data_IF_557166751490
#
_entry.id   IF_557166751490
#
_cell.length_a   1.000
_cell.length_b   1.000
_cell.length_c   1.000
_cell.angle_alpha   90.00
_cell.angle_beta   90.00
_cell.angle_gamma   90.00
#
_symmetry.space_group_name_H-M   'P 1'
#
loop_
_entity.id
_entity.type
_entity.pdbx_description
1 polymer ?
#
# COMPACT_ATOMS: atom_id res chain seq x y z
N UNK A 1 -12.44 15.43 2.19
CA UNK A 1 -13.11 14.94 2.36
C UNK A 1 -14.79 15.26 3.03
N UNK A 2 -15.99 14.61 2.68
CA UNK A 2 -16.87 14.98 2.83
C UNK A 2 -17.50 15.36 4.60
N UNK A 3 -16.84 13.95 5.43
CA UNK A 3 -16.74 13.83 7.04
C UNK A 3 -15.66 14.28 7.44
N UNK A 4 -15.54 15.52 7.71
CA UNK A 4 -14.07 16.47 8.93
C UNK A 4 -13.73 15.73 9.51
N UNK A 5 -14.81 15.41 10.35
CA UNK A 5 -15.01 14.89 11.56
C UNK A 5 -13.88 13.13 12.05
N UNK A 6 -14.14 12.45 10.77
CA UNK A 6 -13.47 11.45 10.64
C UNK A 6 -12.21 11.55 9.65
N UNK A 7 -11.85 12.87 9.54
CA UNK A 7 -10.28 12.92 9.03
C UNK A 7 -9.30 12.23 9.68
N UNK A 8 -8.02 11.84 9.22
CA UNK A 8 -7.30 11.58 10.04
C UNK A 8 -5.90 12.65 9.43
N UNK A 9 -5.81 13.25 10.49
CA UNK A 9 -4.93 14.47 10.25
C UNK A 9 -3.63 14.07 10.56
N UNK A 10 -3.29 13.78 11.96
CA UNK A 10 -1.83 13.48 12.19
C UNK A 10 -0.81 12.59 10.99
N UNK A 11 -0.03 13.36 11.10
CA UNK A 11 0.94 12.17 9.69
C UNK A 11 1.36 10.88 10.97
N UNK A 12 1.83 11.17 11.79
CA UNK A 12 1.69 9.60 12.60
C UNK A 12 0.74 8.45 12.66
N UNK A 13 0.02 8.88 12.91
CA UNK A 13 -1.35 7.95 12.74
C UNK A 13 -1.28 7.54 11.21
N UNK A 14 -0.90 8.54 9.91
CA UNK A 14 -1.56 7.91 8.78
C UNK A 14 -0.19 6.85 8.52
N UNK A 15 1.03 7.25 9.19
CA UNK A 15 2.37 6.24 8.84
C UNK A 15 1.89 5.00 10.12
N UNK A 16 1.63 4.92 10.83
CA UNK A 16 0.83 3.94 12.14
C UNK A 16 0.20 2.52 11.12
N UNK A 17 -1.03 3.73 10.17
CA UNK A 17 -1.46 2.74 9.22
C UNK A 17 -1.12 2.08 8.74
N UNK A 18 -0.11 2.47 7.65
CA UNK A 18 0.86 2.23 6.37
C UNK A 18 1.95 1.00 6.69
N UNK A 19 2.36 1.54 7.64
CA UNK A 19 3.11 0.15 8.46
C UNK A 19 2.94 -0.93 9.00
N UNK A 20 1.80 -1.01 9.51
CA UNK A 20 0.79 -2.22 10.20
C UNK A 20 -0.02 -2.84 8.68
N UNK A 21 -0.07 -2.43 8.21
CA UNK A 21 -0.88 -2.84 6.69
C UNK A 21 -0.02 -3.73 6.15
N UNK A 22 -0.49 -5.02 5.71
CA UNK A 22 -0.31 -6.33 4.86
C UNK A 22 -0.13 -5.83 3.76
N UNK A 23 -1.57 -5.50 3.15
CA UNK A 23 -2.14 -5.08 1.71
C UNK A 23 -2.30 -4.20 1.54
N UNK A 24 -1.84 -3.69 0.56
CA UNK A 24 -2.40 -2.43 -0.40
C UNK A 24 -2.91 -2.90 -1.68
N UNK A 25 -4.23 -2.56 -1.96
CA UNK A 25 -5.09 -2.19 -3.00
C UNK A 25 -3.92 -1.29 -4.18
N UNK A 26 -3.80 -1.24 -5.38
CA UNK A 26 -3.46 -0.15 -6.00
C UNK A 26 -4.12 -0.51 -7.31
N UNK A 27 -4.93 0.80 -7.80
CA UNK A 27 -6.11 0.90 -8.53
C UNK A 27 -4.98 1.55 -9.82
N UNK A 28 -4.72 0.75 -11.32
CA UNK A 28 -4.61 1.87 -12.25
C UNK A 28 -5.45 1.95 -13.29
N UNK A 29 -5.32 3.33 -14.08
CA UNK A 29 -6.00 3.64 -14.98
C UNK A 29 -5.40 3.62 -16.40
N UNK A 30 -6.11 2.42 -17.11
CA UNK A 30 -5.64 2.47 -18.64
C UNK A 30 -6.46 2.53 -19.47
N UNK A 31 -6.41 3.80 -20.29
CA UNK A 31 -7.85 4.29 -21.03
C UNK A 31 -8.87 4.44 -19.93
N UNK A 32 -9.97 4.04 -20.32
CA UNK A 32 -11.35 3.77 -19.56
C UNK A 32 -11.43 2.25 -19.21
N UNK A 33 -10.27 1.80 -18.99
CA UNK A 33 -10.64 0.25 -17.99
C UNK A 33 -9.80 0.60 -16.76
N UNK A 34 -10.67 0.40 -15.55
CA UNK A 34 -9.56 0.56 -14.35
C UNK A 34 -9.47 -1.04 -13.62
N UNK A 35 -8.16 -0.87 -13.28
CA UNK A 35 -7.78 -2.29 -12.83
C UNK A 35 -7.34 -2.58 -11.58
N UNK A 36 -7.77 -2.90 -10.05
CA UNK A 36 -7.08 -3.04 -9.01
C UNK A 36 -6.24 -4.41 -8.82
N UNK A 37 -5.34 -4.15 -8.16
CA UNK A 37 -4.67 -5.55 -7.41
C UNK A 37 -4.15 -5.55 -6.06
N UNK A 38 -4.56 -6.21 -5.43
CA UNK A 38 -4.10 -5.94 -4.08
C UNK A 38 -2.39 -7.02 -4.07
N UNK A 39 -1.73 -6.33 -3.16
CA UNK A 39 -0.15 -6.40 -3.34
C UNK A 39 0.33 -6.61 -1.55
N UNK A 40 1.39 -7.58 -1.16
CA UNK A 40 1.76 -7.32 -0.30
C UNK A 40 2.92 -6.35 -0.36
N UNK A 41 2.82 -5.12 0.53
CA UNK A 41 3.93 -3.81 0.59
C UNK A 41 4.77 -4.61 1.83
N UNK A 42 5.85 -2.90 1.72
CA UNK A 42 6.41 -2.37 2.66
C UNK A 42 6.29 -1.25 2.42
N UNK A 43 6.15 -0.40 3.55
CA UNK A 43 6.51 1.25 3.20
C UNK A 43 7.96 2.04 4.49
N UNK A 44 8.05 2.87 3.47
CA UNK A 44 9.39 4.18 3.45
C UNK A 44 8.79 5.13 4.72
N UNK A 45 9.18 4.98 6.28
CA UNK A 45 8.39 6.42 6.59
C UNK A 45 8.82 7.69 6.56
N UNK A 46 10.09 7.37 6.34
CA UNK A 46 11.19 9.35 5.56
C UNK A 46 10.73 9.43 4.84
N UNK A 47 10.68 8.46 3.70
CA UNK A 47 10.59 8.87 1.76
C UNK A 47 9.15 8.65 1.57
N UNK A 48 8.14 8.11 2.06
CA UNK A 48 6.79 8.48 2.02
C UNK A 48 6.70 7.40 0.54
N UNK A 49 7.45 6.47 0.83
CA UNK A 49 6.90 5.47 -0.31
C UNK A 49 6.45 4.16 0.71
N UNK A 50 5.42 3.45 -0.91
CA UNK A 50 5.76 1.75 -0.64
C UNK A 50 5.97 0.77 -1.72
N UNK A 51 6.65 0.08 -1.02
CA UNK A 51 7.52 -0.50 -2.14
C UNK A 51 6.59 -2.31 -2.01
N UNK A 52 7.06 -2.87 -3.12
CA UNK A 52 6.76 -3.89 -3.62
C UNK A 52 7.31 -4.74 -4.80
N UNK A 53 7.27 -5.92 -4.86
CA UNK A 53 7.63 -7.04 -6.12
C UNK A 53 6.63 -7.24 -7.30
N UNK A 54 7.29 -7.83 -8.19
CA UNK A 54 6.19 -8.31 -8.99
C UNK A 54 7.30 -9.43 -9.90
N UNK A 55 6.71 -10.18 -10.80
CA UNK A 55 7.55 -11.18 -11.64
C UNK A 55 7.62 -9.77 -13.35
N UNK A 56 8.74 -10.89 -13.75
CA UNK A 56 9.17 -9.52 -15.00
C UNK A 56 8.20 -9.33 -15.74
N UNK A 57 7.15 -9.90 -15.93
CA UNK A 57 5.95 -9.95 -17.09
C UNK A 57 4.35 -9.79 -16.43
N UNK A 58 3.26 -9.40 -16.78
CA UNK A 58 2.16 -9.69 -16.99
C UNK A 58 1.34 -8.39 -16.46
N UNK A 59 0.12 -8.64 -16.14
CA UNK A 59 -0.96 -7.28 -16.45
C UNK A 59 -0.44 -6.10 -16.04
N UNK A 60 -0.03 -6.23 -14.13
CA UNK A 60 0.59 -5.50 -13.24
C UNK A 60 1.00 -4.58 -13.99
N UNK A 61 2.66 -5.21 -14.75
CA UNK A 61 3.58 -4.74 -15.43
C UNK A 61 3.65 -4.16 -16.83
N UNK A 62 2.77 -5.05 -17.21
CA UNK A 62 1.88 -3.63 -18.57
C UNK A 62 1.26 -2.16 -18.09
N UNK A 63 0.21 -2.52 -17.10
CA UNK A 63 -0.38 -1.37 -16.55
C UNK A 63 0.77 -0.18 -16.23
N UNK A 64 1.56 -0.23 -15.60
CA UNK A 64 2.96 0.44 -14.86
C UNK A 64 3.63 0.85 -16.00
N UNK A 65 3.98 0.15 -16.76
CA UNK A 65 4.43 0.75 -18.15
C UNK A 65 3.94 1.78 -18.99
N UNK A 66 2.46 1.38 -19.16
CA UNK A 66 1.11 2.17 -19.75
C UNK A 66 1.20 3.50 -19.18
N UNK A 67 1.02 3.51 -17.90
CA UNK A 67 1.10 4.33 -17.04
C UNK A 67 0.81 4.57 -15.39
N UNK A 68 2.14 5.05 -15.07
CA UNK A 68 2.89 4.97 -13.75
C UNK A 68 1.86 5.17 -12.84
N UNK A 69 0.85 6.45 -12.85
CA UNK A 69 0.16 7.01 -12.27
C UNK A 69 -1.06 6.29 -11.55
N UNK A 70 -1.02 6.07 -10.22
CA UNK A 70 -1.59 5.01 -9.66
C UNK A 70 -2.58 6.08 -8.33
N UNK A 71 -3.97 5.18 -7.96
CA UNK A 71 -4.54 5.54 -6.56
C UNK A 71 -4.25 3.96 -6.01
N UNK A 72 -4.15 4.36 -4.38
CA UNK A 72 -4.18 3.30 -3.50
C UNK A 72 -4.68 3.53 -2.90
N UNK A 73 -5.19 1.94 -1.79
CA UNK A 73 -5.93 2.13 -0.75
C UNK A 73 -5.30 0.85 0.21
N UNK A 74 -5.18 1.85 1.67
CA UNK A 74 -4.78 0.57 2.58
C UNK A 74 -5.78 0.58 4.06
N UNK A 75 -5.77 -0.48 4.26
CA UNK A 75 -6.87 -0.85 5.06
C UNK A 75 -5.97 -0.71 6.32
N UNK A 76 -6.45 -0.23 7.62
CA UNK A 76 -6.38 -0.78 9.35
C UNK A 76 -7.32 -1.61 9.93
N UNK A 77 -7.17 -1.37 11.23
CA UNK A 77 -8.36 -2.47 11.48
C UNK A 77 -9.85 -2.21 11.19
N UNK A 78 -10.46 -3.25 11.13
CA UNK A 78 -12.04 -3.23 10.79
C UNK A 78 -12.21 -4.43 12.08
N UNK A 79 -13.53 -3.55 12.36
CA UNK A 79 -14.03 -4.30 13.45
C UNK A 79 -16.02 -3.88 13.42
N UNK A 80 -16.70 -5.17 13.51
CA UNK A 80 -18.11 -5.15 13.63
C UNK A 80 -18.58 -3.78 14.78
N UNK A 81 -18.84 -2.84 14.31
CA UNK A 81 -20.23 -2.45 15.29
C UNK A 81 -21.22 -2.63 15.55
N UNK A 82 -21.81 -3.74 16.69
CA UNK A 82 -22.60 -3.87 17.24
C UNK A 82 -24.03 -2.72 17.33
N UNK A 83 -24.88 -2.99 17.20
CA UNK A 83 -26.37 -2.16 17.62
C UNK A 83 -27.04 -2.69 17.97
N UNK A 84 -28.32 -2.52 18.09
CA UNK A 84 -29.74 -3.20 18.88
C UNK A 84 -30.34 -3.69 17.50
N UNK A 85 -31.87 -3.99 18.18
CA UNK A 85 -32.58 -4.51 16.93
C UNK A 85 -32.82 -3.19 15.48
N UNK A 86 -32.41 -2.31 15.46
CA UNK A 86 -32.28 -1.27 14.14
C UNK A 86 -31.39 -1.82 13.71
N UNK A 87 -31.14 -1.53 12.07
CA UNK A 87 -30.21 -2.37 11.43
C UNK A 87 -29.39 -0.57 11.13
N UNK A 88 -29.90 0.27 11.52
CA UNK A 88 -29.36 1.34 11.21
C UNK A 88 -28.28 1.51 12.53
N UNK A 89 -28.20 1.31 13.43
CA UNK A 89 -27.54 1.32 14.64
C UNK A 89 -25.77 0.53 14.40
N UNK A 90 -26.10 -1.02 13.24
CA UNK A 90 -24.93 -1.59 12.96
C UNK A 90 -24.26 -0.67 12.11
N UNK A 91 -22.56 -1.40 12.27
CA UNK A 91 -22.07 -0.32 11.08
C UNK A 91 -20.44 -0.95 11.30
N UNK A 92 -19.27 -0.50 10.68
CA UNK A 92 -17.76 -0.83 10.54
C UNK A 92 -17.28 0.41 11.67
N UNK A 93 -16.31 -0.14 12.83
CA UNK A 93 -15.44 0.61 13.00
C UNK A 93 -14.43 0.54 11.93
N UNK A 94 -13.36 1.16 11.55
CA UNK A 94 -12.20 1.32 10.34
C UNK A 94 -11.52 2.15 10.40
N UNK A 95 -10.10 2.49 9.88
CA UNK A 95 -9.08 2.86 9.31
C UNK A 95 -8.58 2.32 8.43
N UNK A 96 -8.47 3.49 7.28
CA UNK A 96 -8.34 3.66 6.12
C UNK A 96 -7.61 4.93 5.18
N UNK A 97 -6.60 4.86 4.31
CA UNK A 97 -5.98 5.36 3.77
C UNK A 97 -6.54 5.34 2.73
N UNK A 98 -5.92 6.72 1.62
CA UNK A 98 -6.23 6.50 0.32
C UNK A 98 -5.40 7.54 0.17
N UNK A 99 -4.94 7.69 -1.02
CA UNK A 99 -3.47 8.29 -2.12
C UNK A 99 -3.16 8.17 -3.04
N UNK A 100 -2.84 9.24 -3.92
CA UNK A 100 -2.15 8.97 -5.05
C UNK A 100 -0.47 9.16 -4.93
N UNK A 101 0.24 8.35 -6.38
CA UNK A 101 1.20 8.25 -6.27
C UNK A 101 1.86 8.24 -7.84
N UNK A 102 3.45 7.93 -8.41
CA UNK A 102 4.09 7.66 -9.28
C UNK A 102 4.44 6.25 -8.97
N UNK A 103 4.29 5.36 -9.52
CA UNK A 103 5.12 3.99 -9.70
C UNK A 103 6.50 4.40 -10.32
N UNK A 104 7.58 3.93 -9.75
CA UNK A 104 9.07 3.36 -11.01
C UNK A 104 9.97 2.64 -10.11
N UNK A 105 10.36 1.82 -11.27
CA UNK A 105 11.23 0.50 -11.23
C UNK A 105 12.64 0.85 -10.02
N UNK A 106 12.79 0.14 -9.20
CA UNK A 106 14.00 0.33 -8.74
C UNK A 106 15.65 -0.67 -9.31
N UNK A 107 16.17 0.34 -10.05
CA UNK A 107 16.97 -0.93 -10.73
C UNK A 107 18.20 -0.86 -10.25
N UNK A 108 18.78 0.04 -9.65
CA UNK A 108 20.00 -0.19 -8.84
C UNK A 108 19.44 -1.23 -7.27
N UNK A 109 21.21 -1.92 -7.14
CA UNK A 109 20.98 -2.97 -6.07
C UNK A 109 20.38 -3.12 -4.81
N UNK A 110 21.19 -1.96 -4.27
CA UNK A 110 21.31 -1.28 -2.55
C UNK A 110 19.90 -0.90 -2.51
N UNK A 111 19.13 -0.37 -3.23
CA UNK A 111 17.60 0.37 -3.86
C UNK A 111 16.86 -0.80 -3.83
N UNK A 112 17.09 -1.69 -4.03
CA UNK A 112 16.44 -2.96 -4.38
C UNK A 112 16.46 -3.93 -3.73
N UNK A 113 17.59 -3.64 -2.81
CA UNK A 113 17.70 -4.55 -1.62
C UNK A 113 16.68 -4.56 -0.53
N UNK A 114 17.25 -2.63 -0.06
CA UNK A 114 16.48 -1.62 0.70
C UNK A 114 14.82 -1.89 0.87
N UNK A 115 14.56 -2.17 -0.70
CA UNK A 115 13.20 -2.16 -0.65
C UNK A 115 12.21 -3.68 -0.48
N UNK A 116 12.97 -4.60 -0.36
CA UNK A 116 12.89 -5.90 0.15
C UNK A 116 13.19 -6.03 1.39
N UNK A 117 14.12 -5.51 2.28
CA UNK A 117 14.27 -5.95 3.30
C UNK A 117 12.87 -5.01 4.01
N UNK A 118 12.71 -3.67 3.73
CA UNK A 118 10.96 -3.17 4.31
C UNK A 118 9.82 -3.89 3.88
N UNK A 119 9.52 -4.69 2.64
CA UNK A 119 8.67 -5.50 2.76
C UNK A 119 9.03 -6.55 3.88
N UNK A 120 9.85 -7.28 3.79
CA UNK A 120 10.20 -8.62 4.35
C UNK A 120 10.08 -8.15 5.97
N UNK A 121 10.48 -6.92 6.47
CA UNK A 121 9.92 -6.09 7.65
C UNK A 121 8.73 -6.13 8.03
N UNK A 122 8.06 -5.33 6.96
CA UNK A 122 6.71 -5.26 7.64
C UNK A 122 5.74 -6.54 7.04
N UNK A 123 5.84 -7.36 6.46
CA UNK A 123 5.00 -8.90 6.24
C UNK A 123 5.46 -9.90 7.31
N UNK A 124 6.55 -9.69 7.97
CA UNK A 124 6.98 -10.80 8.84
C UNK A 124 6.84 -10.18 10.49
N UNK A 125 6.99 -9.04 10.53
CA UNK A 125 6.83 -7.81 11.84
C UNK A 125 8.20 -8.38 12.39
N UNK A 126 9.15 -9.06 11.96
CA UNK A 126 10.20 -8.74 12.59
C UNK A 126 11.27 -7.92 11.83
N UNK A 127 12.27 -7.58 12.61
CA UNK A 127 13.32 -6.68 12.70
C UNK A 127 14.60 -7.71 12.16
N UNK A 128 15.04 -8.36 11.41
CA UNK A 128 15.65 -8.97 10.66
C UNK A 128 16.68 -8.62 9.40
N UNK A 129 17.73 -9.28 9.10
CA UNK A 129 18.46 -9.00 7.87
C UNK A 129 18.34 -10.45 6.85
N UNK A 130 17.45 -10.32 6.21
CA UNK A 130 16.80 -11.40 4.77
C UNK A 130 17.79 -11.15 3.84
N UNK A 131 18.35 -12.61 3.74
CA UNK A 131 18.64 -12.84 2.28
C UNK A 131 17.88 -13.33 1.59
N UNK A 132 18.40 -13.01 -0.05
CA UNK A 132 17.35 -13.20 -1.21
C UNK A 132 18.60 -14.12 -2.07
N UNK A 133 17.64 -15.39 -2.92
CA UNK A 133 17.85 -16.17 -3.62
C UNK A 133 18.32 -15.44 -5.21
N UNK A 134 19.86 -15.21 -5.70
CA UNK A 134 19.52 -14.43 -7.08
C UNK A 134 18.77 -14.85 -8.18
N UNK A 135 19.40 -16.49 -7.95
CA UNK A 135 18.22 -16.53 -9.25
C UNK A 135 16.61 -16.36 -9.39
N UNK A 136 15.85 -15.98 -8.17
CA UNK A 136 14.25 -15.33 -7.53
C UNK A 136 14.67 -14.14 -7.85
N UNK A 137 15.48 -13.63 -7.13
CA UNK A 137 16.05 -12.07 -7.92
C UNK A 137 16.12 -11.61 -9.54
N UNK A 138 16.62 -12.66 -10.17
CA UNK A 138 16.89 -12.25 -11.52
C UNK A 138 15.50 -12.44 -12.29
N UNK A 139 14.60 -13.01 -11.50
CA UNK A 139 13.12 -13.10 -12.40
C UNK A 139 12.04 -12.03 -11.43
N UNK A 140 12.62 -11.08 -10.78
CA UNK A 140 11.78 -10.40 -9.80
C UNK A 140 12.13 -8.80 -10.07
N UNK A 141 11.16 -8.12 -10.42
CA UNK A 141 10.74 -6.57 -10.03
C UNK A 141 10.75 -5.84 -9.01
N UNK A 142 11.27 -5.04 -8.84
CA UNK A 142 10.92 -3.89 -7.59
C UNK A 142 10.91 -2.83 -7.57
N UNK A 143 9.36 -2.60 -7.09
CA UNK A 143 8.94 -1.43 -7.19
C UNK A 143 8.84 -0.48 -6.13
N UNK A 144 8.82 0.81 -6.29
CA UNK A 144 8.63 2.00 -5.52
C UNK A 144 7.19 2.82 -5.71
N UNK A 145 5.88 2.91 -4.96
CA UNK A 145 5.41 3.85 -5.57
C UNK A 145 5.72 5.22 -4.87
N UNK A 146 6.12 6.14 -4.85
CA UNK A 146 6.53 7.58 -4.52
C UNK A 146 4.89 7.96 -4.48
N UNK A 147 4.76 8.58 -3.12
CA UNK A 147 3.49 8.81 -2.51
C UNK A 147 3.47 10.73 -2.83
N UNK A 148 2.29 10.78 -3.63
CA UNK A 148 2.35 12.70 -3.96
C UNK A 148 1.57 13.11 -3.19
N UNK A 149 0.19 12.28 -2.49
CA UNK A 149 -1.38 12.96 -1.61
C UNK A 149 -1.29 11.55 -1.14
N UNK A 150 -2.11 11.96 0.26
CA UNK A 150 -2.98 11.14 1.10
C UNK A 150 -3.71 11.31 1.78
N UNK A 151 -4.87 11.25 2.20
CA UNK A 151 -5.97 10.99 3.11
C UNK A 151 -6.23 9.87 4.26
N UNK A 152 -6.04 9.92 5.39
CA UNK A 152 -7.01 8.99 6.35
C UNK A 152 -7.68 9.47 6.72
N UNK A 153 -8.66 8.26 7.30
CA UNK A 153 -9.59 8.45 7.42
C UNK A 153 -10.25 7.11 8.42
N UNK A 154 -11.14 7.63 9.20
CA UNK A 154 -11.69 6.38 10.78
C UNK A 154 -12.98 6.76 11.00
N UNK A 155 -13.77 5.86 11.60
CA UNK A 155 -14.87 5.54 11.97
C UNK A 155 -15.30 4.63 13.58
N UNK A 156 -15.48 5.19 14.67
CA UNK A 156 -15.71 4.44 16.23
C UNK A 156 -16.80 4.55 16.44
#
# INVERSE_FOLDING_TARGET
MRKHEREITEPAEIHAILSKAKVARIGFAIGDEPYIVPLSHGSDEESRRLFFHTAIEGRKVECIEANPRVCFEVEGDVELKEGDERGCAWGLKYESIIGYGTIRELVDATARDAALQAIMKQQSGRDANWTFVPEVLAVTRVWALDIESMTGKRSF
#
